data_IF_353339761693
#
_entry.id   IF_353339761693
#
_cell.length_a   1.000
_cell.length_b   1.000
_cell.length_c   1.000
_cell.angle_alpha   90.00
_cell.angle_beta   90.00
_cell.angle_gamma   90.00
#
_symmetry.space_group_name_H-M   'P 1'
#
loop_
_entity.id
_entity.type
_entity.pdbx_description
1 polymer ?
#
# COMPACT_ATOMS: atom_id res chain seq x y z
N UNK A 1 0.90 47.59 -28.86
CA UNK A 1 2.01 46.24 -28.99
C UNK A 1 2.62 45.41 -26.89
N UNK A 2 2.88 46.17 -26.02
CA UNK A 2 3.50 45.58 -25.43
C UNK A 2 1.92 44.97 -24.03
N UNK A 3 0.86 45.75 -24.14
CA UNK A 3 0.09 44.81 -23.34
C UNK A 3 0.14 43.17 -23.38
N UNK A 4 -0.56 43.44 -25.18
CA UNK A 4 -0.84 42.00 -25.58
C UNK A 4 0.29 41.11 -25.30
N UNK A 5 1.88 41.66 -25.54
CA UNK A 5 2.86 40.40 -25.27
C UNK A 5 2.75 40.45 -23.75
N UNK A 6 2.66 41.21 -22.72
CA UNK A 6 2.50 40.95 -21.14
C UNK A 6 1.26 39.52 -21.20
N UNK A 7 0.38 40.17 -21.76
CA UNK A 7 -0.70 39.15 -21.26
C UNK A 7 -0.71 37.66 -21.64
N UNK A 8 -0.16 37.10 -23.01
CA UNK A 8 0.67 36.18 -23.41
C UNK A 8 1.63 35.47 -23.04
N UNK A 9 2.85 36.13 -21.97
CA UNK A 9 3.64 35.58 -21.45
C UNK A 9 2.90 35.14 -19.88
N UNK A 10 1.92 35.90 -19.12
CA UNK A 10 0.79 35.42 -17.86
C UNK A 10 0.59 34.23 -18.17
N UNK A 11 -0.36 34.75 -19.02
CA UNK A 11 -0.92 33.44 -19.90
C UNK A 11 -0.53 31.74 -19.79
N UNK A 12 1.04 31.75 -20.75
CA UNK A 12 1.83 31.01 -21.11
C UNK A 12 2.28 30.20 -19.52
N UNK A 13 3.27 31.25 -18.82
CA UNK A 13 3.41 30.73 -17.24
C UNK A 13 2.28 29.97 -16.39
N UNK A 14 0.87 30.73 -16.42
CA UNK A 14 -0.04 29.86 -15.74
C UNK A 14 -0.17 28.71 -16.12
N UNK A 15 0.04 28.59 -17.30
CA UNK A 15 -0.89 27.18 -18.30
C UNK A 15 0.40 26.41 -18.00
N UNK A 16 1.62 26.92 -18.01
CA UNK A 16 2.78 25.75 -17.55
C UNK A 16 2.33 25.23 -15.56
N UNK A 17 2.08 25.84 -15.13
CA UNK A 17 2.29 25.94 -13.83
C UNK A 17 0.63 24.72 -13.14
N UNK A 18 -0.48 24.71 -13.96
CA UNK A 18 -1.93 24.24 -14.32
C UNK A 18 -1.22 22.78 -14.26
N UNK A 19 -0.36 22.48 -16.05
CA UNK A 19 0.25 21.45 -16.16
C UNK A 19 0.89 20.49 -15.16
N UNK A 20 2.03 21.62 -15.02
CA UNK A 20 2.77 21.11 -13.66
C UNK A 20 2.14 20.51 -12.57
N UNK A 21 0.88 21.11 -12.19
CA UNK A 21 0.06 20.49 -10.87
C UNK A 21 -0.52 19.53 -11.38
N UNK A 22 -1.07 19.30 -12.63
CA UNK A 22 -2.06 18.31 -12.91
C UNK A 22 -1.29 17.04 -13.03
N UNK A 23 -0.23 17.11 -13.48
CA UNK A 23 0.87 15.92 -13.85
C UNK A 23 1.50 15.53 -12.41
N UNK A 24 1.69 16.68 -11.66
CA UNK A 24 2.04 16.20 -9.94
C UNK A 24 1.11 15.23 -9.35
N UNK A 25 -0.33 15.76 -9.49
CA UNK A 25 -1.21 15.05 -8.68
C UNK A 25 -1.53 13.32 -9.54
N UNK A 26 -2.03 13.88 -10.75
CA UNK A 26 -1.39 12.18 -11.38
C UNK A 26 -0.76 10.86 -11.23
N UNK A 27 0.79 11.54 -11.41
CA UNK A 27 2.17 10.97 -10.45
C UNK A 27 1.79 10.30 -8.92
N UNK A 28 1.00 11.42 -7.99
CA UNK A 28 0.76 11.23 -7.06
C UNK A 28 -0.48 9.62 -6.97
N UNK A 29 -1.33 10.34 -7.67
CA UNK A 29 -2.72 8.78 -7.83
C UNK A 29 -2.06 7.76 -8.27
N UNK A 30 -1.12 7.65 -9.56
CA UNK A 30 -0.67 6.32 -9.50
C UNK A 30 0.52 5.46 -8.32
N UNK A 31 1.07 6.51 -7.67
CA UNK A 31 2.01 5.97 -6.67
C UNK A 31 0.64 5.06 -5.48
N UNK A 32 -0.31 6.38 -5.23
CA UNK A 32 -1.24 5.80 -4.29
C UNK A 32 -1.90 4.96 -4.88
N UNK A 33 -2.51 4.41 -6.08
CA UNK A 33 -2.43 2.81 -6.33
C UNK A 33 -2.12 1.63 -5.39
N UNK A 34 -0.70 1.64 -4.93
CA UNK A 34 0.42 0.64 -4.38
C UNK A 34 -0.75 0.63 -2.90
N UNK A 35 -1.10 1.49 -2.63
CA UNK A 35 -1.64 1.23 -1.23
C UNK A 35 -3.18 0.27 -1.08
N UNK A 36 -3.54 0.43 -2.18
CA UNK A 36 -5.04 -1.06 -2.67
C UNK A 36 -4.39 -2.53 -2.58
N UNK A 37 -2.92 -2.20 -2.30
CA UNK A 37 -2.41 -3.88 -2.11
C UNK A 37 -1.78 -4.08 -1.15
N UNK A 38 -2.62 -3.40 -0.03
CA UNK A 38 -1.59 -3.35 1.46
C UNK A 38 -2.01 -4.71 2.13
N UNK A 39 -1.30 -5.87 2.28
CA UNK A 39 -2.29 -7.15 3.29
C UNK A 39 -1.82 -6.86 4.85
N UNK A 40 -2.77 -6.26 5.52
CA UNK A 40 -2.57 -6.23 6.77
C UNK A 40 -2.23 -7.25 7.64
N UNK A 41 -1.90 -7.97 8.38
CA UNK A 41 -1.87 -9.07 8.99
C UNK A 41 -0.96 -8.69 10.61
N UNK A 42 -1.13 -9.83 11.51
CA UNK A 42 -0.48 -10.12 12.85
C UNK A 42 0.67 -10.05 12.91
N UNK A 43 2.12 -9.17 13.29
CA UNK A 43 3.44 -10.07 13.14
C UNK A 43 3.17 -11.41 13.86
N UNK A 44 4.07 -12.22 12.78
CA UNK A 44 4.22 -13.55 12.97
C UNK A 44 5.45 -14.34 12.51
N UNK A 45 5.90 -15.40 13.03
CA UNK A 45 7.66 -15.65 12.26
C UNK A 45 7.70 -16.00 10.58
N UNK A 46 6.41 -15.97 10.32
CA UNK A 46 6.43 -15.49 8.92
C UNK A 46 6.90 -14.27 8.23
N UNK A 47 7.24 -13.18 9.26
CA UNK A 47 7.63 -11.92 8.94
C UNK A 47 9.12 -11.69 9.22
N UNK A 48 9.78 -12.99 9.73
CA UNK A 48 10.95 -12.62 9.99
C UNK A 48 11.90 -13.05 8.97
N UNK A 49 13.08 -12.87 8.79
CA UNK A 49 14.49 -13.35 8.05
C UNK A 49 14.89 -14.50 7.86
N UNK A 50 14.48 -14.95 6.55
CA UNK A 50 14.58 -16.64 6.00
C UNK A 50 15.86 -17.12 6.92
N UNK A 51 16.72 -16.69 7.47
CA UNK A 51 18.20 -17.08 8.35
C UNK A 51 17.82 -17.57 9.62
N UNK A 52 16.74 -17.28 9.50
CA UNK A 52 16.41 -17.37 11.35
C UNK A 52 15.70 -18.61 11.49
N UNK A 53 16.34 -19.43 12.63
CA UNK A 53 15.42 -20.76 12.57
C UNK A 53 14.06 -20.41 13.08
N UNK A 54 13.49 -19.62 13.56
CA UNK A 54 12.35 -19.28 13.55
C UNK A 54 11.69 -19.22 12.11
N UNK A 55 12.09 -18.62 11.05
CA UNK A 55 11.66 -18.59 9.78
C UNK A 55 11.41 -19.77 9.03
N UNK A 56 12.88 -20.59 9.53
CA UNK A 56 12.75 -22.11 9.28
C UNK A 56 11.57 -22.87 9.44
N UNK A 57 11.58 -22.70 10.98
CA UNK A 57 10.47 -23.80 11.81
C UNK A 57 9.10 -23.73 10.80
N UNK A 58 8.78 -22.07 11.04
CA UNK A 58 6.93 -21.90 10.55
C UNK A 58 7.30 -22.43 9.36
N UNK A 59 8.43 -22.08 8.19
CA UNK A 59 8.18 -22.75 6.46
C UNK A 59 7.89 -23.86 7.12
N UNK A 60 8.69 -24.78 7.74
CA UNK A 60 8.28 -26.50 7.80
C UNK A 60 7.17 -26.94 8.29
N UNK A 61 6.52 -26.06 9.51
CA UNK A 61 5.29 -26.15 9.86
C UNK A 61 3.96 -26.09 9.02
N UNK A 62 4.27 -24.65 8.01
CA UNK A 62 3.24 -24.63 6.52
C UNK A 62 3.56 -25.27 5.83
N UNK A 63 4.58 -25.68 5.41
CA UNK A 63 4.49 -27.29 4.46
C UNK A 63 3.94 -28.26 4.99
N UNK A 64 3.73 -28.93 6.36
CA UNK A 64 3.68 -29.80 6.63
C UNK A 64 1.99 -29.97 7.12
N UNK A 65 1.44 -29.07 7.43
CA UNK A 65 0.07 -28.39 7.94
C UNK A 65 -0.68 -27.81 6.83
N UNK A 66 -0.01 -26.93 5.94
CA UNK A 66 -0.85 -25.80 5.26
C UNK A 66 -0.91 -24.72 5.63
N UNK A 67 -1.41 -23.61 4.78
CA UNK A 67 -1.89 -22.37 4.99
C UNK A 67 -2.95 -22.02 6.26
N UNK A 68 -2.61 -21.61 7.48
CA UNK A 68 -3.23 -20.96 8.17
C UNK A 68 -3.23 -22.06 9.43
N UNK A 69 -2.69 -22.73 9.43
CA UNK A 69 -2.24 -24.00 10.39
C UNK A 69 -2.48 -23.67 12.19
N UNK A 70 -2.15 -22.07 12.14
CA UNK A 70 -2.00 -21.52 13.91
C UNK A 70 -3.45 -20.56 13.85
N UNK A 71 -3.98 -20.38 12.95
CA UNK A 71 -5.15 -19.26 13.22
C UNK A 71 -6.66 -19.90 12.90
N UNK A 72 -6.84 -20.95 13.79
CA UNK A 72 -8.05 -22.09 14.47
C UNK A 72 -8.98 -20.89 14.70
N UNK A 73 -10.25 -20.61 14.16
CA UNK A 73 -11.55 -19.93 14.53
C UNK A 73 -11.95 -20.80 15.54
N UNK A 74 -11.97 -20.17 16.59
CA UNK A 74 -12.65 -20.51 17.96
C UNK A 74 -14.08 -19.86 18.42
N UNK A 75 -15.60 -20.96 18.18
CA UNK A 75 -16.53 -20.21 18.67
C UNK A 75 -17.04 -20.80 19.83
N UNK A 76 -16.83 -19.65 20.36
CA UNK A 76 -17.63 -19.49 21.83
C UNK A 76 -19.50 -19.58 21.86
N UNK A 77 -19.72 -20.50 22.36
CA UNK A 77 -21.33 -20.20 22.72
C UNK A 77 -21.53 -20.20 24.06
N UNK A 78 -22.54 -18.84 24.36
CA UNK A 78 -22.40 -18.54 25.96
C UNK A 78 -24.19 -19.44 26.23
N UNK A 79 -23.88 -20.12 27.12
CA UNK A 79 -25.44 -21.10 27.42
C UNK A 79 -26.09 -19.72 28.31
N UNK A 80 -27.45 -19.26 27.43
CA UNK A 80 -28.76 -18.57 28.37
C UNK A 80 -28.93 -19.60 29.74
N UNK A 81 -27.83 -19.41 30.64
CA UNK A 81 -28.24 -20.31 32.11
C UNK A 81 -28.21 -21.37 32.32
#
# INVERSE_FOLDING_TARGET
>A
MGVILANVILAITFAFLLVAGMLGIALLAVIATLFFHLNLGLPNDGNKQYETSERQGFDMLSDAYGAGFHSTLVVIAEPDE
#
